data_IF_367846401834
#
_entry.id   IF_367846401834
#
_cell.length_a   1.000
_cell.length_b   1.000
_cell.length_c   1.000
_cell.angle_alpha   90.00
_cell.angle_beta   90.00
_cell.angle_gamma   90.00
#
_symmetry.space_group_name_H-M   'P 1'
#
loop_
_entity.id
_entity.type
_entity.pdbx_description
1 polymer ?
#
# COMPACT_ATOMS: atom_id res chain seq x y z
N UNK A 1 41.07 -16.92 18.12
CA UNK A 1 40.11 -15.82 18.45
C UNK A 1 39.91 -15.05 17.58
N UNK A 2 38.29 -15.25 16.99
CA UNK A 2 37.92 -14.42 16.47
C UNK A 2 38.15 -13.99 14.82
N UNK A 3 37.97 -14.14 13.56
CA UNK A 3 36.67 -14.40 12.98
C UNK A 3 36.01 -12.86 12.45
N UNK A 4 36.57 -12.18 11.89
CA UNK A 4 36.40 -10.92 11.07
C UNK A 4 37.00 -10.91 9.51
N UNK A 5 36.86 -11.57 8.65
CA UNK A 5 37.13 -11.72 7.54
C UNK A 5 35.49 -11.93 6.67
N UNK A 6 34.90 -11.23 6.49
CA UNK A 6 34.21 -11.52 5.13
C UNK A 6 32.69 -11.65 5.40
N UNK A 7 32.20 -10.76 5.80
CA UNK A 7 30.88 -10.40 6.57
C UNK A 7 30.33 -9.03 5.73
N UNK A 8 31.31 -8.61 4.66
CA UNK A 8 31.13 -6.76 4.32
C UNK A 8 30.39 -7.29 2.82
N UNK A 9 29.74 -8.46 2.17
CA UNK A 9 29.55 -8.42 0.84
C UNK A 9 28.50 -9.44 0.59
N UNK A 10 27.61 -8.54 -0.37
CA UNK A 10 25.61 -9.14 -0.79
C UNK A 10 25.12 -9.45 0.10
N UNK A 11 24.37 -8.61 1.10
CA UNK A 11 23.23 -8.12 1.56
C UNK A 11 22.68 -7.09 0.31
N UNK A 12 21.16 -7.66 -0.76
CA UNK A 12 20.97 -6.74 -1.70
C UNK A 12 20.31 -5.48 -1.25
N UNK A 13 21.15 -4.62 -0.78
CA UNK A 13 20.36 -3.14 -0.66
C UNK A 13 19.43 -3.01 -1.75
N UNK A 14 17.83 -3.37 -1.54
CA UNK A 14 17.21 -3.22 -2.38
C UNK A 14 16.46 -1.88 -2.56
N UNK A 15 17.29 -0.50 -2.33
CA UNK A 15 16.92 0.21 -2.71
C UNK A 15 15.38 0.62 -3.08
N UNK A 16 15.07 0.84 -1.50
CA UNK A 16 13.21 1.26 -1.38
C UNK A 16 13.14 2.49 -1.93
N UNK A 17 13.37 2.73 -2.97
CA UNK A 17 12.71 4.38 -3.55
C UNK A 17 11.34 4.60 -3.10
N UNK A 18 11.62 5.96 -2.35
CA UNK A 18 10.54 6.49 -2.04
C UNK A 18 9.39 6.37 -2.67
N UNK A 19 8.38 5.50 -2.24
CA UNK A 19 7.42 4.93 -3.06
C UNK A 19 6.33 6.19 -2.66
N UNK A 20 6.33 7.08 -4.27
CA UNK A 20 6.27 8.28 -4.47
C UNK A 20 5.05 8.11 -3.71
N UNK A 21 4.51 9.10 -2.86
CA UNK A 21 2.68 9.89 -2.54
C UNK A 21 2.08 9.33 -3.95
N UNK A 22 2.04 9.89 -5.21
CA UNK A 22 1.35 9.87 -6.58
C UNK A 22 1.45 7.94 -6.80
N UNK A 23 2.48 7.43 -7.05
CA UNK A 23 2.61 6.04 -7.00
C UNK A 23 1.86 5.42 -5.95
N UNK A 24 1.29 5.22 -4.98
CA UNK A 24 0.57 5.50 -3.51
C UNK A 24 -0.77 5.35 -4.36
N UNK A 25 -0.98 6.76 -4.57
CA UNK A 25 -2.29 7.00 -4.91
C UNK A 25 -2.53 6.25 -6.52
N UNK A 26 -1.95 6.27 -7.01
CA UNK A 26 -1.98 5.40 -8.60
C UNK A 26 -2.54 3.58 -8.34
N UNK A 27 -1.94 3.65 -7.56
CA UNK A 27 -2.12 1.91 -6.92
C UNK A 27 -3.44 2.00 -6.34
N UNK A 28 -3.60 3.12 -4.96
CA UNK A 28 -5.27 3.12 -4.56
C UNK A 28 -6.26 3.18 -5.32
N UNK A 29 -6.23 3.89 -6.40
CA UNK A 29 -7.29 3.94 -7.53
C UNK A 29 -6.94 3.73 -8.52
N UNK A 30 -6.40 2.06 -8.21
CA UNK A 30 -6.70 1.04 -9.67
C UNK A 30 -6.04 1.91 -10.58
N UNK A 31 -5.78 2.87 -10.53
CA UNK A 31 -5.01 3.65 -12.60
C UNK A 31 -3.59 2.80 -12.79
N UNK A 32 -3.07 2.00 -12.44
CA UNK A 32 -2.15 1.36 -12.75
C UNK A 32 -2.69 -0.07 -13.12
N UNK A 33 -2.20 -0.35 -14.59
CA UNK A 33 -2.41 -1.55 -15.28
C UNK A 33 -1.60 -2.16 -14.74
N UNK A 34 -1.67 -4.22 -14.16
CA UNK A 34 -1.22 -5.08 -13.91
C UNK A 34 0.35 -5.39 -14.85
N UNK A 35 1.03 -5.17 -14.57
CA UNK A 35 2.73 -5.86 -15.22
C UNK A 35 2.06 -7.15 -15.79
N UNK A 36 1.80 -7.56 -16.54
CA UNK A 36 1.81 -8.98 -17.22
C UNK A 36 3.03 -10.08 -16.11
N UNK A 37 4.02 -9.42 -16.27
CA UNK A 37 4.96 -10.26 -15.82
C UNK A 37 5.07 -9.97 -14.27
N UNK A 38 4.17 -9.53 -13.65
CA UNK A 38 4.33 -9.96 -12.12
C UNK A 38 3.43 -10.70 -11.92
N UNK A 39 4.38 -11.70 -10.78
CA UNK A 39 3.40 -12.50 -9.93
C UNK A 39 2.02 -12.18 -8.98
N UNK A 40 1.36 -12.61 -8.87
CA UNK A 40 0.19 -12.10 -8.00
C UNK A 40 0.54 -13.06 -6.92
N UNK A 41 1.32 -11.76 -6.13
CA UNK A 41 1.65 -12.54 -4.56
C UNK A 41 0.15 -12.06 -3.59
N UNK A 42 0.23 -12.49 -2.17
CA UNK A 42 -0.86 -12.64 -1.57
C UNK A 42 -0.98 -11.12 -1.07
N UNK A 43 0.34 -10.69 -0.26
CA UNK A 43 0.94 -9.63 0.12
C UNK A 43 -0.24 -8.48 -0.86
N UNK A 44 -0.26 -8.51 -1.92
CA UNK A 44 -0.77 -7.56 -2.84
C UNK A 44 -2.56 -7.32 -2.84
N UNK A 45 -3.27 -8.70 -2.49
CA UNK A 45 -4.46 -8.72 -2.12
C UNK A 45 -5.05 -8.51 -0.58
N UNK A 46 -3.79 -8.39 0.38
CA UNK A 46 -4.09 -7.67 1.66
C UNK A 46 -4.03 -6.17 1.55
N UNK A 47 -3.29 -5.65 0.66
CA UNK A 47 -3.19 -4.15 0.28
C UNK A 47 -4.42 -3.49 -0.12
N UNK A 48 -4.83 -4.45 -0.89
CA UNK A 48 -6.21 -4.04 -2.08
C UNK A 48 -7.46 -4.18 -1.03
N UNK A 49 -7.41 -5.62 -0.46
CA UNK A 49 -8.64 -5.10 0.61
C UNK A 49 -8.77 -4.38 1.83
N UNK A 50 -7.33 -3.89 2.27
CA UNK A 50 -7.27 -2.67 3.26
C UNK A 50 -8.26 -1.37 2.30
N UNK A 51 -7.48 -1.31 1.30
CA UNK A 51 -7.83 -0.41 0.82
C UNK A 51 -9.67 0.13 0.18
N UNK A 52 -10.28 -0.93 0.12
CA UNK A 52 -11.48 -1.27 -0.45
C UNK A 52 -12.31 -0.92 0.82
N UNK A 53 -11.60 -1.63 2.65
CA UNK A 53 -12.41 -1.07 4.12
C UNK A 53 -12.05 0.49 4.45
N UNK A 54 -10.65 1.07 3.98
CA UNK A 54 -11.01 2.20 3.98
C UNK A 54 -11.65 2.91 3.34
N UNK A 55 -11.78 2.93 2.15
CA UNK A 55 -13.36 3.30 1.04
C UNK A 55 -14.91 3.43 1.78
N UNK A 56 -14.72 2.01 2.37
CA UNK A 56 -16.39 1.85 2.77
C UNK A 56 -16.71 2.33 4.85
N UNK A 57 -15.63 2.33 5.31
CA UNK A 57 -15.63 3.46 6.69
C UNK A 57 -15.96 4.79 6.11
N UNK A 58 -15.02 5.29 5.21
CA UNK A 58 -15.08 6.67 4.82
C UNK A 58 -16.40 7.57 4.53
N UNK A 59 -17.03 6.59 3.50
CA UNK A 59 -18.28 6.93 2.95
C UNK A 59 -19.50 6.77 4.20
N UNK A 60 -19.24 5.59 5.10
CA UNK A 60 -20.12 5.50 5.88
C UNK A 60 -20.19 6.67 7.01
N UNK A 61 -18.49 7.14 7.34
CA UNK A 61 -18.66 8.62 8.16
C UNK A 61 -19.18 9.58 7.58
N UNK A 62 -19.26 9.57 6.50
CA UNK A 62 -19.71 11.23 5.25
C UNK A 62 -21.46 11.07 5.61
N UNK A 63 -21.78 9.89 5.47
CA UNK A 63 -23.46 9.32 5.50
C UNK A 63 -24.21 9.61 6.84
N UNK A 64 -23.32 9.56 8.25
CA UNK A 64 -23.44 9.58 9.45
C UNK A 64 -23.30 11.13 9.79
N UNK A 65 -21.68 11.86 9.34
CA UNK A 65 -22.28 13.38 9.49
C UNK A 65 -22.50 13.91 8.19
N UNK A 66 -23.76 13.62 7.02
CA UNK A 66 -24.18 14.45 6.42
C UNK A 66 -25.79 13.99 7.26
N UNK A 67 -26.18 12.48 7.94
CA UNK A 67 -27.45 12.93 8.36
C UNK A 67 -27.58 14.00 9.90
N UNK A 68 -26.20 13.57 10.63
CA UNK A 68 -25.96 14.97 11.48
C UNK A 68 -26.04 16.20 10.70
N UNK A 69 -25.56 16.72 9.89
CA UNK A 69 -25.65 17.75 9.59
C UNK A 69 -27.10 18.41 8.99
N UNK A 70 -27.91 17.69 8.53
CA UNK A 70 -29.79 18.13 7.85
C UNK A 70 -30.32 17.89 9.13
N UNK A 71 -29.88 16.64 10.14
CA UNK A 71 -31.22 16.47 11.49
C UNK A 71 -30.73 17.07 12.38
N UNK A 72 -29.94 18.31 12.57
CA UNK A 72 -29.31 20.04 13.10
C UNK A 72 -30.33 20.80 12.47
#
# INVERSE_FOLDING_TARGET
MKAYRGFALTLPYKKQDPMGILRQIAEYLYLKKKDPKEDPTQWMKYMHGINRISIFLFILAMIILAIKLIRR
#
